data_IF_453164738897
#
_entry.id   IF_453164738897
#
_cell.length_a   1.000
_cell.length_b   1.000
_cell.length_c   1.000
_cell.angle_alpha   90.00
_cell.angle_beta   90.00
_cell.angle_gamma   90.00
#
_symmetry.space_group_name_H-M   'P 1'
#
loop_
_entity.id
_entity.type
_entity.pdbx_description
1 polymer ?
#
# COMPACT_ATOMS: atom_id res chain seq x y z
N UNK A 1 -1.41 2.21 18.85
CA UNK A 1 0.45 2.73 17.92
C UNK A 1 0.77 1.27 17.39
N UNK A 2 1.16 1.34 16.32
CA UNK A 2 2.11 0.46 15.82
C UNK A 2 3.71 0.77 16.07
N UNK A 3 4.23 -0.46 16.11
CA UNK A 3 5.84 -0.09 15.85
C UNK A 3 6.16 -0.48 14.40
N UNK A 4 7.93 -0.50 14.08
CA UNK A 4 8.36 -0.42 12.80
C UNK A 4 7.68 -1.88 11.70
N UNK A 5 7.11 -2.88 12.23
CA UNK A 5 6.97 -3.76 12.33
C UNK A 5 5.44 -4.24 11.70
N UNK A 6 4.63 -3.20 12.06
CA UNK A 6 3.70 -3.30 12.04
C UNK A 6 3.07 -3.59 13.84
N UNK A 7 3.54 -4.05 14.25
CA UNK A 7 2.83 -4.90 15.60
C UNK A 7 2.63 -3.69 16.80
N UNK A 8 1.65 -4.27 17.46
CA UNK A 8 1.23 -3.07 18.47
C UNK A 8 2.27 -3.03 19.34
N UNK A 9 2.22 -1.64 19.56
CA UNK A 9 3.45 -1.10 20.50
C UNK A 9 2.98 -1.75 21.91
N UNK A 10 3.53 -2.71 22.53
CA UNK A 10 3.16 -3.26 23.37
C UNK A 10 4.21 -4.74 23.42
N UNK A 11 4.57 -4.97 24.36
CA UNK A 11 5.51 -6.48 24.69
C UNK A 11 4.39 -7.53 24.83
N UNK A 12 3.29 -7.37 25.31
CA UNK A 12 2.09 -7.82 25.40
C UNK A 12 1.57 -8.37 24.93
N UNK A 13 1.30 -8.07 23.89
CA UNK A 13 0.71 -8.61 22.49
C UNK A 13 1.56 -8.18 21.23
N UNK A 14 2.45 -8.45 21.75
CA UNK A 14 3.72 -8.76 20.31
C UNK A 14 3.09 -9.52 18.85
N UNK A 15 1.98 -10.39 19.18
CA UNK A 15 1.52 -10.88 18.12
C UNK A 15 0.33 -10.07 17.67
N UNK A 16 -0.14 -9.18 17.84
CA UNK A 16 -1.01 -8.60 17.29
C UNK A 16 -0.41 -7.48 16.29
N UNK A 17 -1.55 -7.19 14.85
CA UNK A 17 -1.03 -6.38 13.88
C UNK A 17 -1.78 -5.67 13.30
N UNK A 18 -1.67 -4.29 13.40
CA UNK A 18 -2.70 -3.63 12.71
C UNK A 18 -2.01 -2.37 11.40
N UNK A 19 -2.94 -2.75 10.26
CA UNK A 19 -2.73 -2.42 8.85
C UNK A 19 -3.77 -1.11 8.42
N UNK A 20 -2.78 -0.72 7.63
CA UNK A 20 -3.85 0.63 6.46
C UNK A 20 -4.36 1.78 7.50
N UNK A 21 -5.49 1.95 7.34
CA UNK A 21 -6.11 3.08 8.23
C UNK A 21 -6.32 3.14 9.63
N UNK A 22 -6.69 1.99 10.01
CA UNK A 22 -6.71 1.52 11.47
C UNK A 22 -5.14 1.57 12.44
N UNK A 23 -4.04 2.04 11.25
CA UNK A 23 -3.22 1.91 12.07
C UNK A 23 -2.30 3.47 11.81
N UNK A 24 -1.44 3.65 13.69
CA UNK A 24 -0.96 5.19 12.99
C UNK A 24 0.06 5.14 12.74
N UNK A 25 0.51 4.32 11.29
CA UNK A 25 1.81 4.26 10.15
C UNK A 25 1.97 5.07 9.42
N UNK A 26 3.40 5.70 9.16
CA UNK A 26 3.11 7.42 8.40
C UNK A 26 2.81 6.89 7.00
N UNK A 27 2.64 5.95 6.62
CA UNK A 27 1.91 5.70 5.06
C UNK A 27 0.60 5.97 4.94
N UNK A 28 0.54 6.86 3.59
CA UNK A 28 -1.04 7.53 3.49
C UNK A 28 -2.22 6.62 3.60
N UNK A 29 -3.26 6.79 4.10
CA UNK A 29 -4.44 6.22 4.35
C UNK A 29 -5.48 5.94 3.15
N UNK A 30 -5.04 5.19 2.48
CA UNK A 30 -5.25 4.31 1.34
C UNK A 30 -5.03 2.91 0.39
N UNK A 31 -6.75 2.24 0.02
CA UNK A 31 -6.47 1.14 -0.19
C UNK A 31 -5.07 0.31 -0.55
N UNK A 32 -3.93 1.20 -1.59
CA UNK A 32 -3.19 0.58 -1.80
C UNK A 32 -1.55 0.16 -0.76
N UNK A 33 -1.67 1.53 0.02
CA UNK A 33 -0.77 0.79 0.85
C UNK A 33 -1.51 -0.07 1.90
N UNK A 34 -2.24 -0.26 1.98
CA UNK A 34 -3.02 -0.88 2.76
C UNK A 34 -3.13 -2.61 2.22
N UNK A 35 -2.95 -2.71 1.20
CA UNK A 35 -2.98 -3.78 0.37
C UNK A 35 -1.22 -4.18 0.33
N UNK A 36 -0.01 -3.36 -0.01
CA UNK A 36 0.94 -3.60 0.28
C UNK A 36 1.61 -3.92 1.75
N UNK A 37 0.81 -3.51 2.64
CA UNK A 37 1.27 -3.93 3.80
C UNK A 37 0.50 -4.98 4.07
N UNK A 38 -0.32 -5.84 4.10
CA UNK A 38 -1.04 -6.57 3.85
C UNK A 38 0.16 -7.54 3.55
N UNK A 39 0.28 -7.42 2.21
CA UNK A 39 1.64 -8.34 1.23
C UNK A 39 2.46 -8.73 2.04
N UNK A 40 3.24 -7.51 2.07
CA UNK A 40 4.44 -7.33 3.47
C UNK A 40 4.21 -8.34 4.50
N UNK A 41 3.17 -8.24 5.66
CA UNK A 41 2.76 -9.05 6.86
C UNK A 41 3.00 -10.58 6.21
N UNK A 42 2.51 -10.74 5.39
CA UNK A 42 1.84 -12.01 4.88
C UNK A 42 3.70 -12.88 4.84
N UNK A 43 3.83 -12.13 3.58
CA UNK A 43 5.31 -12.98 3.82
C UNK A 43 6.28 -12.87 4.44
N UNK A 44 6.38 -12.00 5.35
CA UNK A 44 6.78 -12.40 6.98
C UNK A 44 6.21 -13.44 7.53
N UNK A 45 5.30 -13.86 8.09
CA UNK A 45 4.86 -14.85 8.53
C UNK A 45 4.78 -15.93 8.10
N UNK A 46 4.75 -16.02 6.50
CA UNK A 46 5.19 -17.43 5.92
C UNK A 46 6.37 -17.59 6.08
N UNK A 47 7.28 -16.72 6.13
CA UNK A 47 8.71 -16.95 6.28
C UNK A 47 8.94 -17.70 7.88
N UNK A 48 8.46 -16.49 8.60
CA UNK A 48 8.19 -17.51 10.43
C UNK A 48 7.84 -18.58 10.19
N UNK A 49 6.86 -18.94 9.57
CA UNK A 49 5.90 -20.42 9.93
C UNK A 49 6.84 -21.27 9.48
N UNK A 50 7.77 -21.52 8.11
CA UNK A 50 8.79 -21.56 7.40
C UNK A 50 9.77 -22.23 7.95
N UNK A 51 10.28 -21.21 9.11
CA UNK A 51 11.04 -21.62 10.20
C UNK A 51 12.47 -20.58 9.17
N UNK A 52 12.36 -19.83 7.96
CA UNK A 52 13.24 -19.22 7.19
C UNK A 52 13.46 -17.84 8.29
N UNK A 53 12.78 -17.27 8.90
CA UNK A 53 13.40 -15.92 9.99
C UNK A 53 12.97 -17.05 11.72
N UNK A 54 13.89 -16.18 12.64
CA UNK A 54 12.85 -16.48 13.74
C UNK A 54 12.23 -15.97 14.39
N UNK A 55 11.36 -14.95 13.93
CA UNK A 55 10.53 -14.06 14.47
C UNK A 55 10.17 -12.72 13.23
N UNK A 56 9.63 -11.37 13.76
CA UNK A 56 9.54 -10.41 12.82
C UNK A 56 10.71 -9.73 13.28
N UNK A 57 11.44 -9.14 12.29
CA UNK A 57 12.62 -8.11 12.53
C UNK A 57 13.03 -7.20 11.25
N UNK A 58 12.19 -7.01 9.93
CA UNK A 58 12.30 -6.36 9.39
C UNK A 58 11.56 -5.64 9.30
N UNK A 59 11.73 -4.23 9.39
CA UNK A 59 11.14 -2.80 9.73
C UNK A 59 10.21 -3.11 8.14
N UNK A 60 9.13 -2.57 7.99
CA UNK A 60 8.34 -2.16 7.07
C UNK A 60 8.11 -0.77 6.40
N UNK A 61 8.91 -1.09 4.93
CA UNK A 61 9.55 0.26 3.93
C UNK A 61 9.04 1.92 4.48
N UNK A 62 9.36 2.76 4.75
CA UNK A 62 8.98 3.84 4.75
C UNK A 62 8.58 4.82 3.49
N UNK A 63 7.57 5.55 3.09
CA UNK A 63 7.37 6.16 1.80
C UNK A 63 7.93 7.23 1.77
N UNK A 64 8.66 7.63 0.83
CA UNK A 64 9.40 8.90 0.69
C UNK A 64 8.73 9.29 -0.80
N UNK A 65 8.56 8.74 -1.55
CA UNK A 65 7.29 9.53 -2.63
C UNK A 65 6.27 8.59 -2.93
N UNK A 66 5.14 9.56 -3.09
CA UNK A 66 3.78 8.97 -3.46
C UNK A 66 3.51 9.26 -4.85
N UNK A 67 2.87 8.05 -5.34
CA UNK A 67 2.01 8.40 -6.75
C UNK A 67 0.94 9.19 -6.51
N UNK A 68 1.06 9.64 -8.01
CA UNK A 68 -0.19 11.17 -7.53
C UNK A 68 -0.78 10.90 -9.14
N UNK A 69 -2.07 11.08 -9.46
CA UNK A 69 -2.43 10.89 -10.58
C UNK A 69 -3.33 12.05 -10.67
N UNK A 70 -2.87 13.20 -11.30
CA UNK A 70 -3.85 14.22 -11.53
C UNK A 70 -4.86 14.50 -12.80
N UNK A 71 -5.53 14.07 -13.28
CA UNK A 71 -6.07 14.23 -14.65
C UNK A 71 -6.72 15.43 -14.87
N UNK A 72 -6.94 16.30 -15.62
CA UNK A 72 -7.36 17.90 -15.88
C UNK A 72 -7.72 17.66 -17.46
N UNK A 73 -9.65 17.46 -17.65
CA UNK A 73 -10.48 17.20 -18.65
C UNK A 73 -9.99 16.17 -19.75
N UNK A 74 -9.41 16.00 -20.77
CA UNK A 74 -8.69 14.97 -21.52
C UNK A 74 -7.68 14.43 -21.22
N UNK A 75 -7.12 15.27 -20.05
CA UNK A 75 -5.64 14.79 -20.18
C UNK A 75 -4.96 15.02 -18.53
N UNK A 76 -4.06 15.12 -18.42
CA UNK A 76 -3.16 15.25 -16.87
C UNK A 76 -1.79 15.20 -16.51
N UNK A 77 -1.48 14.72 -15.25
CA UNK A 77 -0.08 14.91 -15.13
C UNK A 77 -0.01 13.65 -14.10
N UNK A 78 0.90 12.90 -13.86
CA UNK A 78 1.11 12.16 -12.80
C UNK A 78 2.60 11.68 -12.23
N UNK A 79 2.36 11.80 -11.07
CA UNK A 79 4.02 11.65 -10.52
C UNK A 79 3.96 10.23 -9.96
N UNK A 80 5.01 9.14 -10.65
CA UNK A 80 4.78 7.96 -10.27
C UNK A 80 6.29 7.74 -8.97
N UNK A 81 6.23 6.87 -8.05
CA UNK A 81 6.62 6.60 -6.97
C UNK A 81 8.09 6.13 -7.21
N UNK A 82 8.67 5.68 -8.53
CA UNK A 82 10.08 5.43 -8.68
C UNK A 82 10.70 6.58 -8.77
N UNK A 83 12.31 6.36 -9.01
CA UNK A 83 13.41 6.85 -9.16
C UNK A 83 13.40 8.65 -8.33
N UNK A 84 12.70 8.41 -7.13
CA UNK A 84 12.33 9.75 -6.35
C UNK A 84 11.47 10.79 -7.09
N UNK A 85 10.99 10.48 -8.01
CA UNK A 85 9.34 11.13 -8.31
C UNK A 85 9.18 11.36 -10.21
N UNK A 86 9.57 10.32 -10.59
CA UNK A 86 9.41 10.36 -11.99
C UNK A 86 7.80 11.23 -12.25
N UNK A 87 7.90 12.19 -13.25
CA UNK A 87 6.64 12.47 -13.18
C UNK A 87 6.18 12.58 -14.94
N UNK A 88 5.15 11.63 -15.18
CA UNK A 88 4.76 11.67 -16.41
C UNK A 88 3.73 12.34 -16.86
N UNK A 89 2.88 12.47 -18.00
CA UNK A 89 2.48 13.38 -18.77
C UNK A 89 1.00 12.80 -19.55
N UNK A 90 0.41 13.43 -20.17
CA UNK A 90 -0.89 13.14 -20.84
C UNK A 90 -1.57 11.62 -21.07
N UNK A 91 -0.77 10.72 -21.71
CA UNK A 91 -1.01 9.54 -22.18
C UNK A 91 -0.61 8.61 -21.29
N UNK A 92 -0.48 8.68 -20.35
CA UNK A 92 -0.15 7.92 -19.01
C UNK A 92 -1.37 8.18 -18.18
N UNK A 93 -1.99 9.75 -17.67
CA UNK A 93 -3.08 10.02 -16.93
C UNK A 93 -4.13 9.58 -17.48
N UNK A 94 -4.30 9.71 -18.91
CA UNK A 94 -5.66 9.22 -19.82
C UNK A 94 -6.10 7.80 -19.72
N UNK A 95 -4.76 7.26 -19.87
CA UNK A 95 -4.89 5.76 -19.52
C UNK A 95 -5.21 4.94 -18.43
N UNK A 96 -4.90 5.60 -17.32
CA UNK A 96 -5.49 5.38 -16.11
C UNK A 96 -6.64 5.80 -15.88
N UNK A 97 -7.13 7.20 -15.91
CA UNK A 97 -8.70 7.60 -15.83
C UNK A 97 -9.36 6.64 -16.55
N UNK A 98 -9.31 6.21 -17.79
CA UNK A 98 -10.28 5.80 -18.68
C UNK A 98 -10.30 4.17 -18.38
N UNK A 99 -9.19 3.59 -17.44
CA UNK A 99 -9.38 2.35 -17.22
C UNK A 99 -9.95 2.59 -15.50
N UNK A 100 -10.89 3.34 -15.16
CA UNK A 100 -11.52 3.23 -13.85
C UNK A 100 -10.76 3.76 -12.53
N UNK A 101 -9.65 4.40 -13.12
CA UNK A 101 -8.06 4.50 -11.71
C UNK A 101 -8.17 3.13 -10.89
N UNK A 102 -8.43 2.30 -11.66
CA UNK A 102 -8.09 0.65 -11.12
C UNK A 102 -8.71 0.47 -9.83
N UNK A 103 -10.01 0.82 -10.33
CA UNK A 103 -11.20 0.62 -8.71
C UNK A 103 -11.36 -0.69 -9.12
N UNK A 104 -11.80 -1.17 -10.43
CA UNK A 104 -12.43 -2.78 -10.47
C UNK A 104 -10.96 -3.27 -10.00
N UNK A 105 -9.87 -3.26 -10.19
CA UNK A 105 -8.80 -3.98 -9.86
C UNK A 105 -8.76 -4.36 -7.65
N UNK A 106 -8.62 -2.86 -7.87
CA UNK A 106 -9.18 -2.79 -6.04
C UNK A 106 -10.20 -3.82 -5.29
N UNK A 107 -10.77 -3.09 -5.84
CA UNK A 107 -12.86 -4.34 -5.59
C UNK A 107 -12.40 -5.56 -5.57
N UNK A 108 -12.03 -5.94 -7.29
CA UNK A 108 -11.44 -7.27 -6.86
C UNK A 108 -10.57 -8.08 -6.42
N UNK A 109 -9.88 -7.18 -5.60
CA UNK A 109 -8.66 -8.10 -5.27
C UNK A 109 -9.35 -8.21 -3.36
N UNK A 110 -10.29 -7.92 -3.28
CA UNK A 110 -11.70 -8.14 -2.43
C UNK A 110 -12.73 -8.87 -2.25
N UNK A 111 -13.03 -9.71 -3.46
CA UNK A 111 -13.60 -9.96 -3.88
C UNK A 111 -14.70 -9.89 -4.22
N UNK A 112 -14.99 -8.70 -4.13
CA UNK A 112 -16.09 -7.61 -4.25
C UNK A 112 -16.18 -7.22 -5.62
N UNK A 113 -17.53 -6.07 -6.07
CA UNK A 113 -17.58 -5.31 -7.33
C UNK A 113 -17.77 -3.81 -6.74
N UNK A 114 -17.18 -2.80 -7.64
CA UNK A 114 -16.96 -1.53 -7.82
C UNK A 114 -18.27 -1.33 -7.11
N UNK A 115 -19.21 -0.21 -6.50
CA UNK A 115 -20.47 0.55 -6.63
C UNK A 115 -21.09 1.00 -7.64
N UNK A 116 -22.30 0.45 -8.10
CA UNK A 116 -22.90 1.23 -9.35
C UNK A 116 -22.87 2.97 -9.65
#
# INVERSE_FOLDING_TARGET
KVNELLQLDNEKYSNIFALGDSSNHDTPKMAFWAADQGKFLAAQLAAVVQKKQDGFNKPYPKVTTEAMILPVGSGGVSQLPFCGGVVVGDWFTWRIKAKDFMAGRTWGSLGATPPK
#
